data_IF_384422880519
#
_entry.id   IF_384422880519
#
_cell.length_a   1.000
_cell.length_b   1.000
_cell.length_c   1.000
_cell.angle_alpha   90.00
_cell.angle_beta   90.00
_cell.angle_gamma   90.00
#
_symmetry.space_group_name_H-M   'P 1'
#
loop_
_entity.id
_entity.type
_entity.pdbx_description
1 polymer ?
#
# COMPACT_ATOMS: atom_id res chain seq x y z
N UNK A 1 -49.07 21.65 -0.25
CA UNK A 1 -49.15 20.77 0.24
C UNK A 1 -47.87 20.33 -0.22
N UNK A 2 -47.09 20.46 0.30
CA UNK A 2 -45.21 20.12 0.11
C UNK A 2 -45.14 18.69 0.44
N UNK A 3 -43.66 18.36 -0.45
CA UNK A 3 -42.79 17.16 0.21
C UNK A 3 -41.92 17.39 -0.89
N UNK A 4 -40.62 17.47 -0.32
CA UNK A 4 -39.06 17.80 -1.44
C UNK A 4 -39.21 16.09 -1.05
N UNK A 5 -38.48 15.42 -1.82
CA UNK A 5 -38.12 13.68 -1.80
C UNK A 5 -36.66 14.41 -1.36
N UNK A 6 -36.89 13.56 -0.20
CA UNK A 6 -35.39 13.26 1.06
C UNK A 6 -34.56 12.13 -0.08
N UNK A 7 -33.58 13.37 -0.49
CA UNK A 7 -32.05 12.87 -1.21
C UNK A 7 -31.54 12.09 0.01
N UNK A 8 -31.59 10.37 -0.07
CA UNK A 8 -30.81 10.08 1.05
C UNK A 8 -29.21 10.29 1.11
N UNK A 9 -29.18 11.54 1.66
CA UNK A 9 -27.60 11.85 1.72
C UNK A 9 -27.16 10.72 2.56
N UNK A 10 -26.54 9.98 1.85
CA UNK A 10 -24.92 9.12 2.33
C UNK A 10 -24.28 9.66 3.45
N UNK A 11 -24.63 9.19 4.90
CA UNK A 11 -23.91 9.21 5.90
C UNK A 11 -22.31 9.02 5.80
N UNK A 12 -21.44 9.48 5.65
CA UNK A 12 -20.18 8.47 5.30
C UNK A 12 -19.82 7.99 6.58
N UNK A 13 -19.55 6.80 6.50
CA UNK A 13 -19.14 5.49 7.16
C UNK A 13 -17.73 5.70 7.80
N UNK A 14 -18.01 6.20 9.67
CA UNK A 14 -16.81 6.49 10.64
C UNK A 14 -15.94 5.45 10.76
N UNK A 15 -14.93 5.18 11.50
CA UNK A 15 -13.91 4.46 12.09
C UNK A 15 -14.73 4.09 13.69
N UNK A 16 -14.85 3.04 13.97
CA UNK A 16 -15.39 2.79 15.54
C UNK A 16 -14.34 2.80 16.04
N UNK A 17 -13.23 2.33 16.14
CA UNK A 17 -12.46 2.62 17.09
C UNK A 17 -10.77 3.04 15.93
N UNK A 18 -10.16 4.43 16.70
CA UNK A 18 -9.21 4.85 16.48
C UNK A 18 -7.67 3.86 16.13
N UNK A 19 -8.21 2.35 16.63
CA UNK A 19 -6.74 1.64 16.67
C UNK A 19 -7.31 0.51 14.49
N UNK A 20 -8.39 0.60 14.97
CA UNK A 20 -8.42 0.54 13.97
C UNK A 20 -7.95 0.95 11.95
N UNK A 21 -8.01 2.39 12.58
CA UNK A 21 -7.82 2.87 11.40
C UNK A 21 -6.41 3.00 11.17
N UNK A 22 -5.38 3.02 12.90
CA UNK A 22 -4.27 3.28 12.44
C UNK A 22 -3.58 1.85 11.86
N UNK A 23 -4.29 0.45 12.52
CA UNK A 23 -4.12 -0.42 12.06
C UNK A 23 -4.24 -0.54 10.39
N UNK A 24 -4.97 -0.10 10.15
CA UNK A 24 -5.32 -0.09 9.17
C UNK A 24 -4.33 0.50 7.58
N UNK A 25 -3.29 1.77 8.03
CA UNK A 25 -2.66 2.27 7.93
C UNK A 25 -1.13 1.87 7.81
N UNK A 26 -0.95 0.96 8.77
CA UNK A 26 0.19 -0.03 9.09
C UNK A 26 0.48 -1.00 8.13
N UNK A 27 -1.30 -1.38 8.24
CA UNK A 27 -1.30 -2.40 6.61
C UNK A 27 -1.05 -2.16 5.40
N UNK A 28 -1.23 -0.82 5.41
CA UNK A 28 -1.32 -0.17 3.62
C UNK A 28 0.22 0.13 3.50
N UNK A 29 0.86 0.47 4.73
CA UNK A 29 2.30 1.21 4.33
C UNK A 29 3.35 0.11 5.12
N UNK A 30 3.06 -1.06 5.28
CA UNK A 30 4.13 -2.29 5.28
C UNK A 30 3.82 -3.26 4.42
N UNK A 31 4.13 -3.33 3.33
CA UNK A 31 4.54 -3.97 2.29
C UNK A 31 5.70 -5.13 1.71
N UNK A 32 5.64 -6.23 0.85
CA UNK A 32 6.79 -6.81 0.03
C UNK A 32 7.68 -6.36 0.23
N UNK A 33 7.51 -4.69 -0.55
CA UNK A 33 9.09 -4.28 -0.76
C UNK A 33 10.03 -3.77 0.56
N UNK A 34 9.37 -4.27 1.63
CA UNK A 34 10.45 -4.02 3.04
C UNK A 34 10.83 -4.80 3.35
N UNK A 35 10.82 -5.72 2.73
CA UNK A 35 11.14 -7.78 2.96
C UNK A 35 12.29 -7.44 2.25
N UNK A 36 12.03 -7.44 0.75
CA UNK A 36 13.51 -7.81 0.21
C UNK A 36 14.09 -6.88 -0.47
N UNK A 37 13.36 -5.47 -0.72
CA UNK A 37 13.52 -4.71 -2.03
C UNK A 37 14.52 -3.84 -0.96
N UNK A 38 14.18 -3.18 0.24
CA UNK A 38 14.77 -2.52 1.28
C UNK A 38 16.18 -3.06 2.06
N UNK A 39 16.12 -4.57 1.92
CA UNK A 39 17.26 -5.06 2.47
C UNK A 39 18.57 -5.43 1.45
N UNK A 40 17.69 -5.29 -0.17
CA UNK A 40 18.70 -6.04 -1.54
C UNK A 40 19.17 -4.24 -1.25
N UNK A 41 18.84 -3.14 -1.72
CA UNK A 41 19.42 -1.94 -1.81
C UNK A 41 20.32 -1.50 -0.67
N UNK A 42 20.02 -1.46 0.31
CA UNK A 42 21.29 -1.06 1.65
C UNK A 42 22.29 -1.94 1.41
N UNK A 43 22.46 -3.15 1.15
CA UNK A 43 23.28 -4.02 1.27
C UNK A 43 24.26 -3.07 -0.04
N UNK A 44 23.62 -3.24 -1.18
CA UNK A 44 24.39 -2.64 -2.39
C UNK A 44 24.82 -1.14 -1.97
N UNK A 45 24.38 -0.47 -1.35
CA UNK A 45 24.63 0.97 -1.36
C UNK A 45 25.55 1.10 0.11
N UNK A 46 26.44 0.22 0.51
CA UNK A 46 27.09 0.83 1.80
C UNK A 46 26.61 -0.15 2.85
N UNK A 47 25.78 -0.72 2.62
CA UNK A 47 24.90 -1.62 4.42
C UNK A 47 24.20 -0.92 5.34
N UNK A 48 25.04 -0.83 6.40
CA UNK A 48 24.39 0.28 7.43
C UNK A 48 25.02 1.66 7.45
N UNK A 49 26.05 2.32 6.43
CA UNK A 49 25.93 3.57 6.03
C UNK A 49 24.78 4.10 5.52
N UNK A 50 24.08 3.46 4.87
CA UNK A 50 22.64 3.55 3.95
C UNK A 50 21.72 4.36 4.59
N UNK A 51 21.39 4.06 6.31
CA UNK A 51 20.97 4.18 6.68
C UNK A 51 20.56 5.71 7.07
N UNK A 52 22.06 6.69 7.29
CA UNK A 52 22.03 8.00 7.22
C UNK A 52 21.28 8.96 6.19
N UNK A 53 21.53 8.64 5.01
CA UNK A 53 20.51 9.40 3.69
C UNK A 53 19.12 9.06 4.46
N UNK A 54 19.21 7.52 4.27
CA UNK A 54 17.73 7.23 4.71
C UNK A 54 16.89 7.97 5.40
N UNK A 55 17.82 7.60 6.59
CA UNK A 55 16.45 8.55 7.70
C UNK A 55 16.68 10.25 7.47
N UNK A 56 17.48 11.02 6.66
CA UNK A 56 17.59 12.44 6.73
C UNK A 56 16.10 12.81 5.43
N UNK A 57 16.22 11.73 4.71
CA UNK A 57 15.08 11.66 3.87
C UNK A 57 13.72 11.73 4.30
N UNK A 58 13.85 10.31 5.11
CA UNK A 58 12.55 9.79 5.91
C UNK A 58 11.83 11.73 6.27
N UNK A 59 13.05 11.63 7.55
CA UNK A 59 12.09 12.69 8.49
C UNK A 59 12.00 14.27 7.58
N UNK A 60 12.77 14.92 6.33
CA UNK A 60 12.54 15.70 6.09
C UNK A 60 11.75 16.02 4.38
N UNK A 61 11.51 14.64 3.98
CA UNK A 61 10.12 14.65 2.96
C UNK A 61 8.90 13.42 3.48
N UNK A 62 9.47 11.97 3.92
CA UNK A 62 8.69 11.28 4.21
C UNK A 62 7.90 11.65 5.34
N UNK A 63 7.98 12.03 6.49
CA UNK A 63 7.55 12.73 7.43
C UNK A 63 6.00 13.28 6.88
N UNK A 64 6.54 14.81 6.56
CA UNK A 64 5.86 15.57 6.19
C UNK A 64 4.89 15.43 4.80
N UNK A 65 5.48 14.88 3.97
CA UNK A 65 4.26 14.44 2.65
C UNK A 65 3.38 12.78 3.48
N UNK A 66 3.84 12.53 4.30
CA UNK A 66 2.75 11.86 4.83
C UNK A 66 1.64 12.46 5.72
N UNK A 67 2.51 13.42 6.37
CA UNK A 67 1.13 14.45 7.15
C UNK A 67 0.43 14.86 6.78
N UNK A 68 0.78 15.15 5.27
CA UNK A 68 -0.03 16.17 4.24
C UNK A 68 -1.19 15.54 3.94
N UNK A 69 -0.97 13.96 3.03
CA UNK A 69 -1.50 13.19 2.46
C UNK A 69 -2.58 12.94 3.87
N UNK A 70 -2.63 12.48 4.97
CA UNK A 70 -3.48 12.77 6.08
C UNK A 70 -4.56 13.61 6.09
N UNK A 71 -3.58 14.61 6.15
CA UNK A 71 -4.24 16.26 6.61
C UNK A 71 -5.20 16.01 5.93
N UNK A 72 -5.08 16.23 4.33
CA UNK A 72 -5.74 16.38 3.58
C UNK A 72 -7.28 14.95 3.13
N UNK A 73 -7.03 13.83 3.61
CA UNK A 73 -7.83 12.81 3.77
C UNK A 73 -9.01 13.15 4.56
N UNK A 74 -8.54 13.59 5.76
CA UNK A 74 -9.43 14.01 6.88
C UNK A 74 -10.00 15.20 6.79
N UNK A 75 -9.69 16.42 6.30
CA UNK A 75 -9.88 17.46 5.90
C UNK A 75 -11.09 17.54 4.67
N UNK A 76 -10.90 16.93 3.56
CA UNK A 76 -11.43 16.72 2.80
C UNK A 76 -12.58 15.68 2.80
N UNK A 77 -12.48 14.95 3.77
CA UNK A 77 -13.65 13.88 3.91
C UNK A 77 -14.33 13.44 2.81
N UNK A 78 -13.55 13.28 1.37
CA UNK A 78 -13.41 12.53 0.41
C UNK A 78 -12.85 11.82 -0.26
N UNK A 79 -12.86 11.23 -1.75
CA UNK A 79 -12.34 9.80 -1.80
C UNK A 79 -11.07 10.90 -3.21
N UNK A 80 -9.60 10.13 -3.13
CA UNK A 80 -8.94 11.12 -3.87
C UNK A 80 -9.33 11.73 -5.23
N UNK A 81 -9.76 11.10 -5.80
CA UNK A 81 -10.62 11.43 -6.97
C UNK A 81 -10.78 13.10 -6.88
N UNK A 82 -11.62 12.90 -5.79
CA UNK A 82 -12.45 14.52 -5.28
C UNK A 82 -11.70 15.35 -4.94
N UNK A 83 -10.93 15.21 -4.25
CA UNK A 83 -10.59 15.88 -3.18
C UNK A 83 -9.27 17.15 -4.09
N UNK A 84 -8.73 16.41 -5.02
CA UNK A 84 -7.89 16.62 -5.71
C UNK A 84 -9.05 17.94 -6.70
N UNK A 85 -9.78 17.78 -6.96
CA UNK A 85 -11.16 18.24 -7.48
C UNK A 85 -11.02 20.01 -7.51
N UNK A 86 -10.41 20.18 -6.30
CA UNK A 86 -10.53 21.86 -5.35
C UNK A 86 -10.07 22.72 -6.36
N UNK A 87 -8.94 22.05 -7.07
CA UNK A 87 -8.06 22.89 -7.96
C UNK A 87 -8.05 22.35 -9.59
N UNK A 88 -8.18 23.07 -10.31
CA UNK A 88 -8.45 22.46 -12.06
C UNK A 88 -6.90 21.99 -12.51
N UNK A 89 -6.10 22.29 -11.73
CA UNK A 89 -5.02 22.05 -12.48
C UNK A 89 -4.45 19.89 -12.18
N UNK A 90 -5.27 20.15 -10.92
CA UNK A 90 -4.27 18.72 -10.03
C UNK A 90 -5.46 17.70 -10.19
N UNK A 91 -6.58 17.62 -11.14
CA UNK A 91 -7.88 16.79 -11.50
C UNK A 91 -7.27 15.48 -12.19
N UNK A 92 -6.02 15.91 -12.62
CA UNK A 92 -5.57 14.40 -13.56
C UNK A 92 -4.88 13.75 -12.19
N UNK A 93 -4.35 14.15 -11.29
CA UNK A 93 -3.52 13.63 -9.87
C UNK A 93 -4.19 12.50 -9.54
N UNK A 94 -5.29 12.86 -9.22
CA UNK A 94 -6.18 11.05 -8.74
C UNK A 94 -6.90 10.15 -9.61
N UNK A 95 -6.83 10.72 -10.87
CA UNK A 95 -7.04 9.27 -11.96
C UNK A 95 -5.49 8.61 -11.54
N UNK A 96 -4.38 9.28 -12.06
CA UNK A 96 -3.01 9.12 -12.25
C UNK A 96 -3.11 7.79 -10.52
N UNK A 97 -3.24 8.32 -9.67
CA UNK A 97 -3.16 7.45 -8.21
C UNK A 97 -3.83 6.10 -8.26
N UNK A 98 -5.32 6.30 -9.27
CA UNK A 98 -6.35 5.67 -9.43
C UNK A 98 -5.85 4.38 -10.17
N UNK A 99 -4.88 4.69 -11.30
CA UNK A 99 -4.00 4.38 -12.57
C UNK A 99 -2.91 3.16 -11.77
N UNK A 100 -2.15 3.81 -10.86
CA UNK A 100 -1.45 3.44 -10.13
C UNK A 100 -1.51 2.05 -9.28
N UNK A 101 -2.74 2.21 -8.32
CA UNK A 101 -2.74 1.57 -7.43
C UNK A 101 -3.60 0.42 -8.21
N UNK A 102 -4.27 0.53 -9.17
CA UNK A 102 -4.25 -0.49 -10.15
C UNK A 102 -3.77 -1.56 -11.15
N UNK A 103 -2.61 -1.20 -11.55
CA UNK A 103 -1.49 -1.47 -11.65
C UNK A 103 -0.22 -2.09 -10.83
N UNK A 104 -0.26 -1.72 -9.67
CA UNK A 104 0.33 -2.43 -8.39
C UNK A 104 -0.25 -3.90 -8.37
N UNK A 105 -1.59 -3.18 -7.76
CA UNK A 105 -2.71 -4.46 -7.47
C UNK A 105 -2.40 -6.15 -8.54
N UNK A 106 -2.13 -5.28 -9.85
CA UNK A 106 -2.38 -6.73 -10.71
C UNK A 106 -0.42 -7.19 -10.47
N UNK A 107 0.23 -7.06 -10.56
CA UNK A 107 1.69 -7.88 -10.09
C UNK A 107 1.77 -7.91 -8.40
N UNK A 108 0.96 -7.36 -7.91
CA UNK A 108 1.15 -7.94 -6.10
C UNK A 108 0.26 -9.32 -5.83
N UNK A 109 -0.75 -9.02 -6.37
CA UNK A 109 -1.45 -10.89 -6.27
C UNK A 109 -1.02 -11.81 -7.19
N UNK A 110 -0.05 -11.59 -7.83
CA UNK A 110 0.78 -12.61 -8.70
C UNK A 110 1.39 -13.43 -7.43
N UNK A 111 2.08 -12.53 -6.89
CA UNK A 111 2.99 -12.54 -5.75
C UNK A 111 2.53 -13.02 -4.83
N UNK A 112 1.67 -12.71 -4.29
CA UNK A 112 0.45 -13.42 -3.20
C UNK A 112 0.41 -15.18 -3.71
N UNK A 113 -0.01 -14.82 -5.08
CA UNK A 113 -0.50 -15.92 -5.22
C UNK A 113 0.51 -17.26 -5.62
N UNK A 114 2.04 -16.98 -5.71
CA UNK A 114 2.96 -17.63 -5.52
C UNK A 114 3.28 -17.83 -4.16
N UNK A 115 3.42 -16.90 -3.47
CA UNK A 115 3.63 -17.00 -1.47
C UNK A 115 2.48 -18.27 -1.04
N UNK A 116 1.00 -18.10 -1.52
CA UNK A 116 0.37 -19.20 -1.16
C UNK A 116 0.49 -20.71 -1.64
N UNK A 117 0.85 -20.79 -2.79
CA UNK A 117 1.50 -21.73 -3.85
C UNK A 117 2.50 -22.73 -2.97
N UNK A 118 3.65 -21.84 -2.58
CA UNK A 118 4.81 -22.20 -1.74
C UNK A 118 3.95 -22.16 -0.40
N UNK A 119 3.12 -21.36 0.49
CA UNK A 119 2.84 -22.05 1.55
C UNK A 119 2.09 -23.49 1.68
N UNK A 120 1.28 -23.86 0.84
CA UNK A 120 0.71 -25.00 0.85
C UNK A 120 1.64 -26.26 0.82
N UNK A 121 2.60 -25.99 -0.42
CA UNK A 121 3.69 -26.80 -0.64
C UNK A 121 4.46 -27.51 -0.19
N UNK A 122 4.35 -25.87 1.22
CA UNK A 122 5.19 -26.83 2.39
C UNK A 122 4.45 -28.14 3.82
N UNK A 123 3.59 -28.14 3.49
CA UNK A 123 2.75 -29.37 4.19
C UNK A 123 3.25 -30.63 4.10
N UNK A 124 4.31 -30.39 2.92
CA UNK A 124 4.86 -31.77 2.43
C UNK A 124 5.95 -32.24 3.50
N UNK A 125 5.88 -33.47 4.13
CA UNK A 125 7.16 -34.45 5.14
C UNK A 125 8.04 -33.82 4.69
N UNK A 126 8.19 -34.14 3.12
CA UNK A 126 9.84 -33.45 2.43
C UNK A 126 9.77 -32.57 1.46
N UNK A 127 10.50 -31.15 1.78
CA UNK A 127 10.08 -30.18 0.79
C UNK A 127 10.40 -30.05 -0.85
N UNK A 128 9.59 -29.87 -1.88
CA UNK A 128 9.84 -30.32 -2.86
C UNK A 128 11.13 -29.48 -3.52
N UNK A 129 11.79 -28.61 -3.15
CA UNK A 129 12.87 -27.72 -3.22
C UNK A 129 13.98 -27.96 -2.58
N UNK A 130 13.86 -28.89 -1.78
CA UNK A 130 14.74 -29.63 -0.80
C UNK A 130 16.05 -30.82 -1.81
N UNK A 131 15.59 -31.56 -2.59
CA UNK A 131 16.44 -32.35 -3.72
C UNK A 131 16.22 -32.00 -5.48
N UNK A 132 17.05 -32.79 -5.82
CA UNK A 132 16.95 -32.50 -7.02
C UNK A 132 16.24 -33.69 -7.94
N UNK A 133 15.14 -34.70 -6.89
CA UNK A 133 14.53 -35.76 -7.99
C UNK A 133 13.12 -35.44 -8.18
N UNK A 134 13.00 -34.41 -9.04
CA UNK A 134 11.63 -33.69 -9.43
C UNK A 134 11.81 -33.81 -11.00
N UNK A 135 10.68 -34.25 -11.68
CA UNK A 135 10.34 -33.92 -13.23
C UNK A 135 10.46 -32.12 -13.68
N UNK A 136 10.63 -31.33 -13.08
CA UNK A 136 10.82 -29.71 -13.51
C UNK A 136 12.24 -29.47 -13.54
N UNK A 137 13.46 -30.44 -12.44
CA UNK A 137 14.61 -30.50 -12.19
C UNK A 137 15.38 -30.99 -13.86
N UNK A 138 16.31 -29.84 -14.55
CA UNK A 138 17.38 -30.18 -15.63
C UNK A 138 18.51 -30.65 -14.88
#
# INVERSE_FOLDING_TARGET
>A
EGRPTNSKEEVREEWDRPIEFILSLVGCSVGLGNVWRYPYIAFKNGGGAFLIPYFCVYFLIGTPLYFLELSLGQFGSRGTTVAFKMTRMFKGIGWAMAINSFLVTIYYNVIIAWCLFYFFASFRRTLPWSGCDNWWNT
#
